data_IF_910275857353
#
_entry.id   IF_910275857353
#
_cell.length_a   1.000
_cell.length_b   1.000
_cell.length_c   1.000
_cell.angle_alpha   90.00
_cell.angle_beta   90.00
_cell.angle_gamma   90.00
#
_symmetry.space_group_name_H-M   'P 1'
#
loop_
_entity.id
_entity.type
_entity.pdbx_description
1 polymer ?
#
# COMPACT_ATOMS: atom_id res chain seq x y z
N UNK A 1 29.16 3.92 -6.37
CA UNK A 1 30.11 4.32 -7.42
C UNK A 1 30.32 6.12 -7.20
N UNK A 2 31.63 6.29 -7.92
CA UNK A 2 31.51 7.93 -7.63
C UNK A 2 31.61 8.96 -8.88
N UNK A 3 31.03 9.81 -8.83
CA UNK A 3 31.00 10.77 -10.03
C UNK A 3 31.17 12.08 -9.61
N UNK A 4 31.64 12.44 -11.15
CA UNK A 4 32.26 14.11 -11.19
C UNK A 4 31.44 14.72 -12.53
N UNK A 5 31.55 16.27 -12.46
CA UNK A 5 30.25 16.40 -13.43
C UNK A 5 30.84 17.69 -14.08
N UNK A 6 30.45 17.60 -15.57
CA UNK A 6 31.30 18.88 -16.47
C UNK A 6 30.25 20.21 -16.23
N UNK A 7 29.04 19.82 -16.19
CA UNK A 7 28.34 21.30 -15.49
C UNK A 7 28.90 21.94 -14.79
N UNK A 8 29.73 21.13 -13.32
CA UNK A 8 30.48 21.65 -12.41
C UNK A 8 31.88 21.76 -12.82
N UNK A 9 32.06 21.74 -13.49
CA UNK A 9 33.84 21.82 -13.79
C UNK A 9 34.59 20.36 -12.92
N UNK A 10 34.18 19.15 -13.02
CA UNK A 10 34.69 18.36 -12.39
C UNK A 10 34.98 19.08 -10.93
N UNK A 11 34.72 19.80 -10.40
CA UNK A 11 34.83 20.87 -8.93
C UNK A 11 34.75 19.54 -7.76
N UNK A 12 33.31 19.24 -7.75
CA UNK A 12 32.82 18.46 -6.80
C UNK A 12 32.49 16.56 -7.29
N UNK A 13 32.83 16.08 -6.05
CA UNK A 13 32.69 14.38 -6.04
C UNK A 13 31.48 14.13 -4.91
N UNK A 14 30.99 13.51 -6.09
CA UNK A 14 30.13 12.57 -5.42
C UNK A 14 30.02 11.04 -5.20
N UNK A 15 29.20 10.40 -4.15
CA UNK A 15 28.74 9.32 -4.16
C UNK A 15 27.44 8.91 -4.83
N UNK A 16 27.14 7.60 -5.66
CA UNK A 16 25.85 7.77 -5.90
C UNK A 16 25.22 6.41 -4.67
N UNK A 17 23.94 7.02 -4.53
CA UNK A 17 23.51 6.07 -3.52
C UNK A 17 21.94 6.05 -4.24
N UNK A 18 21.53 4.60 -4.32
CA UNK A 18 20.34 4.49 -4.76
C UNK A 18 19.24 3.73 -3.88
N UNK A 19 18.21 4.13 -4.11
CA UNK A 19 16.87 4.00 -3.43
C UNK A 19 15.40 3.45 -3.99
N UNK A 20 14.98 2.23 -3.47
CA UNK A 20 13.67 1.84 -4.20
C UNK A 20 12.97 1.50 -3.12
N UNK A 21 11.66 1.72 -3.56
CA UNK A 21 10.69 1.30 -3.37
C UNK A 21 10.02 -0.45 -2.91
N UNK A 22 9.58 -0.32 -2.08
CA UNK A 22 9.46 -1.97 -0.77
C UNK A 22 8.17 -2.48 -1.10
N UNK A 23 7.08 -1.90 -1.62
CA UNK A 23 5.90 -1.49 -1.85
C UNK A 23 5.95 -2.89 -3.01
N UNK A 24 5.46 -4.07 -3.00
CA UNK A 24 5.23 -4.69 -3.76
C UNK A 24 4.13 -4.98 -4.65
N UNK A 25 3.03 -3.89 -4.67
CA UNK A 25 2.12 -3.60 -5.43
C UNK A 25 1.70 -3.05 -6.18
N UNK A 26 2.53 -2.17 -6.42
CA UNK A 26 3.14 -1.00 -7.05
C UNK A 26 4.20 -1.36 -7.99
N UNK A 27 3.82 -1.51 -9.54
CA UNK A 27 5.60 -1.65 -10.13
C UNK A 27 6.13 0.16 -10.57
N UNK A 28 6.95 -0.14 -9.75
CA UNK A 28 7.71 1.40 -9.89
C UNK A 28 9.01 1.12 -11.02
N UNK A 29 8.63 2.47 -12.08
CA UNK A 29 9.61 2.06 -13.41
C UNK A 29 10.72 2.89 -13.17
N UNK A 30 11.47 3.17 -12.13
CA UNK A 30 12.07 4.17 -11.89
C UNK A 30 13.18 3.80 -10.37
N UNK A 31 14.32 4.39 -10.70
CA UNK A 31 15.29 4.27 -8.87
C UNK A 31 15.51 5.84 -8.37
N UNK A 32 15.06 6.19 -7.33
CA UNK A 32 15.97 7.47 -6.71
C UNK A 32 17.19 6.98 -6.45
N UNK A 33 18.07 8.19 -7.18
CA UNK A 33 19.37 8.42 -7.03
C UNK A 33 19.62 9.45 -6.16
N UNK A 34 20.28 9.57 -5.31
CA UNK A 34 20.95 10.39 -4.59
C UNK A 34 22.47 10.57 -4.93
N UNK A 35 22.69 11.96 -5.01
CA UNK A 35 24.29 12.02 -5.55
C UNK A 35 24.74 13.26 -4.51
N UNK A 36 25.33 12.14 -3.32
CA UNK A 36 25.84 12.45 -1.96
C UNK A 36 27.34 13.42 -2.39
N UNK A 37 27.03 15.05 -2.36
CA UNK A 37 28.37 15.22 -2.11
C UNK A 37 29.10 14.86 -1.01
N UNK A 38 30.37 14.36 -1.48
CA UNK A 38 32.00 13.83 -0.22
C UNK A 38 32.09 15.05 0.52
N UNK A 39 32.36 16.59 0.05
CA UNK A 39 33.02 17.69 0.77
C UNK A 39 31.88 18.89 1.06
N UNK A 40 30.76 18.46 0.35
CA UNK A 40 29.73 19.62 1.17
C UNK A 40 28.41 19.09 0.92
N UNK A 41 28.07 18.40 1.82
CA UNK A 41 26.58 17.88 2.49
C UNK A 41 25.55 19.21 1.84
N UNK A 42 25.30 20.03 1.59
CA UNK A 42 24.38 21.01 1.27
C UNK A 42 24.24 20.66 -0.40
N UNK A 43 25.37 20.43 -0.93
CA UNK A 43 25.03 20.32 -2.65
C UNK A 43 24.40 19.04 -3.16
N UNK A 44 24.71 17.70 -2.12
CA UNK A 44 24.12 17.16 -2.52
C UNK A 44 22.04 17.15 -3.01
N UNK A 45 22.03 16.07 -4.09
CA UNK A 45 20.53 15.94 -4.28
C UNK A 45 19.96 14.70 -4.61
N UNK A 46 18.82 14.70 -4.64
CA UNK A 46 18.18 13.17 -4.90
C UNK A 46 16.89 13.57 -6.32
N UNK A 47 16.81 12.65 -7.57
CA UNK A 47 16.05 12.93 -8.40
C UNK A 47 15.79 11.04 -9.16
N UNK A 48 14.79 11.74 -9.39
CA UNK A 48 14.42 9.58 -10.26
C UNK A 48 14.84 9.34 -11.60
N UNK A 49 15.65 8.39 -11.50
CA UNK A 49 15.56 7.31 -13.20
C UNK A 49 15.02 6.46 -13.31
N UNK A 50 14.14 7.06 -14.26
CA UNK A 50 12.96 6.04 -15.04
C UNK A 50 14.05 4.89 -15.46
N UNK A 51 13.63 3.82 -15.86
CA UNK A 51 13.81 2.73 -16.70
C UNK A 51 13.95 2.99 -17.89
N UNK A 52 13.53 3.68 -18.34
CA UNK A 52 14.03 4.12 -19.87
C UNK A 52 14.59 5.63 -20.14
N UNK A 53 15.88 5.38 -19.22
CA UNK A 53 16.50 6.71 -19.29
C UNK A 53 16.10 8.00 -19.40
N UNK A 54 14.75 8.42 -18.68
CA UNK A 54 13.93 9.65 -18.67
C UNK A 54 14.42 9.93 -17.03
N UNK A 55 14.06 11.03 -17.16
CA UNK A 55 14.59 11.82 -16.00
C UNK A 55 13.27 12.53 -15.32
N UNK A 56 12.49 12.37 -13.63
CA UNK A 56 11.65 13.14 -13.24
C UNK A 56 12.13 13.92 -11.93
N UNK A 57 11.76 14.74 -11.56
CA UNK A 57 11.86 15.40 -9.86
C UNK A 57 11.14 14.49 -8.73
N UNK A 58 11.46 14.59 -7.65
CA UNK A 58 11.03 13.63 -6.29
C UNK A 58 9.41 14.87 -6.10
N UNK A 59 8.47 14.45 -5.89
CA UNK A 59 7.29 14.92 -5.58
C UNK A 59 7.55 15.10 -3.78
N UNK A 60 7.13 16.50 -3.80
CA UNK A 60 7.62 17.19 -2.15
C UNK A 60 9.19 16.51 -1.51
N UNK A 61 9.80 16.84 -2.88
CA UNK A 61 11.58 17.22 -2.36
C UNK A 61 12.04 18.91 -2.92
N UNK A 62 12.75 19.72 -1.84
CA UNK A 62 13.75 20.22 -2.42
C UNK A 62 13.91 20.68 -4.17
N UNK A 63 13.57 21.55 -5.00
CA UNK A 63 13.81 21.69 -6.26
C UNK A 63 15.53 21.88 -6.22
N UNK A 64 15.67 21.18 -7.46
CA UNK A 64 16.77 20.94 -8.58
C UNK A 64 17.14 22.60 -8.91
N UNK A 65 18.30 23.03 -8.73
CA UNK A 65 19.09 23.69 -9.49
C UNK A 65 18.78 23.83 -11.06
N UNK A 66 19.18 24.54 -11.61
CA UNK A 66 19.21 24.70 -13.38
C UNK A 66 20.40 23.42 -13.49
N UNK A 67 21.81 23.73 -13.01
CA UNK A 67 23.11 22.60 -12.66
C UNK A 67 22.58 21.63 -12.66
N UNK A 68 21.64 21.33 -10.99
CA UNK A 68 21.45 19.55 -10.85
C UNK A 68 20.33 19.13 -11.82
N UNK A 69 19.46 19.55 -12.40
CA UNK A 69 18.51 19.60 -13.88
C UNK A 69 19.30 19.19 -14.35
N UNK A 70 20.51 19.60 -15.26
CA UNK A 70 21.36 19.57 -16.30
C UNK A 70 21.74 18.13 -16.23
N UNK A 71 22.73 18.02 -15.16
CA UNK A 71 23.04 17.04 -14.27
C UNK A 71 22.29 15.60 -14.19
N UNK A 72 20.74 15.79 -13.88
CA UNK A 72 20.22 14.83 -13.62
C UNK A 72 19.74 13.97 -15.12
N UNK A 73 19.31 14.95 -15.82
CA UNK A 73 19.14 14.72 -17.24
C UNK A 73 19.95 14.43 -18.25
N UNK A 74 21.09 14.54 -17.90
CA UNK A 74 22.70 13.61 -18.47
C UNK A 74 22.63 12.37 -18.13
N UNK A 75 22.88 12.51 -16.79
CA UNK A 75 23.34 11.14 -15.93
C UNK A 75 21.83 10.08 -16.78
N UNK A 76 20.74 10.30 -16.50
CA UNK A 76 19.69 9.71 -16.87
C UNK A 76 19.66 9.31 -18.24
N UNK A 77 19.87 10.15 -19.49
CA UNK A 77 20.04 9.95 -20.82
C UNK A 77 21.08 8.50 -21.12
N UNK A 78 21.99 9.24 -20.38
CA UNK A 78 23.37 8.36 -20.83
C UNK A 78 24.41 7.56 -20.12
N UNK A 79 22.66 6.83 -18.98
CA UNK A 79 23.35 5.26 -17.87
C UNK A 79 23.71 4.64 -19.14
N UNK A 80 24.68 3.71 -18.40
CA UNK A 80 25.33 2.42 -18.83
C UNK A 80 24.08 1.51 -19.05
N UNK A 81 23.97 0.49 -20.19
CA UNK A 81 22.45 -0.45 -19.97
C UNK A 81 22.97 -1.18 -18.69
N UNK A 82 24.35 -1.76 -18.40
CA UNK A 82 24.29 -2.48 -17.16
C UNK A 82 24.15 -2.04 -15.82
N UNK A 83 24.13 -0.68 -16.02
CA UNK A 83 23.51 0.20 -14.88
C UNK A 83 21.90 0.10 -14.75
N UNK A 84 21.70 0.37 -15.52
CA UNK A 84 20.18 0.51 -15.59
C UNK A 84 19.72 -1.18 -15.79
N UNK A 85 20.02 -2.03 -15.94
CA UNK A 85 19.66 -3.30 -15.59
C UNK A 85 19.94 -4.17 -14.09
N UNK A 86 20.97 -3.44 -13.36
CA UNK A 86 21.81 -3.39 -12.26
C UNK A 86 20.01 -2.58 -10.86
N UNK A 87 20.04 -1.35 -11.63
CA UNK A 87 18.45 -1.37 -10.70
C UNK A 87 17.67 -1.76 -10.68
N UNK A 88 17.21 -2.37 -12.24
CA UNK A 88 16.34 -2.98 -12.09
C UNK A 88 15.60 -4.32 -11.49
N UNK A 89 17.25 -4.96 -11.26
CA UNK A 89 17.64 -6.16 -10.75
C UNK A 89 17.21 -5.76 -9.16
N UNK A 90 17.90 -4.49 -8.37
CA UNK A 90 17.49 -3.91 -7.35
C UNK A 90 16.40 -3.98 -7.18
N UNK A 91 15.29 -3.17 -7.91
CA UNK A 91 14.15 -2.96 -7.91
C UNK A 91 13.36 -4.00 -7.45
N UNK A 92 13.78 -5.38 -8.00
CA UNK A 92 13.12 -6.57 -7.97
C UNK A 92 13.57 -7.38 -6.59
N UNK A 93 14.59 -6.94 -5.95
CA UNK A 93 15.08 -7.54 -4.44
C UNK A 93 14.48 -6.93 -3.68
N UNK A 94 13.81 -5.39 -4.16
CA UNK A 94 13.31 -4.39 -3.05
C UNK A 94 12.37 -4.92 -2.67
N UNK A 95 11.64 -5.31 -4.25
CA UNK A 95 10.00 -5.71 -3.45
C UNK A 95 9.87 -6.52 -2.88
N UNK A 96 10.58 -7.95 -3.66
CA UNK A 96 10.59 -9.35 -2.22
C UNK A 96 11.37 -9.22 -1.28
N UNK A 97 11.79 -8.03 -0.50
CA UNK A 97 12.08 -7.52 0.46
C UNK A 97 10.60 -7.23 1.03
N UNK A 98 10.26 -6.34 0.68
CA UNK A 98 9.04 -5.83 1.45
C UNK A 98 8.19 -6.92 1.48
N UNK A 99 7.76 -7.76 0.44
CA UNK A 99 6.81 -9.10 0.98
C UNK A 99 7.43 -9.53 1.83
N UNK A 100 8.49 -9.95 2.32
CA UNK A 100 8.98 -10.18 3.78
C UNK A 100 8.75 -9.41 5.21
N UNK A 101 8.47 -8.09 4.94
CA UNK A 101 9.00 -7.28 5.59
C UNK A 101 7.83 -5.94 5.44
N UNK A 102 6.73 -6.56 5.22
CA UNK A 102 5.45 -5.03 5.28
C UNK A 102 5.65 -3.79 5.91
N UNK A 103 6.15 -3.69 6.94
CA UNK A 103 6.20 -2.65 7.81
C UNK A 103 7.26 -1.47 7.49
N UNK A 104 8.28 -2.06 5.94
CA UNK A 104 9.03 -1.06 5.35
C UNK A 104 8.39 -0.52 4.34
N UNK A 105 6.86 -0.54 4.07
CA UNK A 105 6.06 0.24 3.02
C UNK A 105 4.54 0.71 3.56
N UNK A 106 4.72 -0.16 5.02
CA UNK A 106 2.88 0.31 6.01
C UNK A 106 3.14 1.55 6.41
N UNK A 107 2.00 2.50 6.26
CA UNK A 107 2.63 3.35 7.16
C UNK A 107 0.96 3.21 8.31
N UNK A 108 1.62 3.63 9.24
CA UNK A 108 0.20 3.59 10.47
C UNK A 108 -0.71 4.49 10.68
N UNK A 109 -1.89 4.69 9.91
CA UNK A 109 -2.75 5.60 10.21
C UNK A 109 -4.13 5.32 11.40
N UNK A 110 -4.38 5.79 12.17
CA UNK A 110 -5.65 5.59 12.98
C UNK A 110 -6.67 5.82 12.27
N UNK A 111 -7.70 4.58 12.49
CA UNK A 111 -8.98 5.17 11.76
C UNK A 111 -8.89 4.54 10.01
N UNK A 112 -8.01 4.29 9.37
CA UNK A 112 -7.74 3.22 8.34
C UNK A 112 -8.00 2.10 8.18
N UNK A 113 -8.89 1.49 7.51
CA UNK A 113 -8.32 -0.18 7.28
C UNK A 113 -7.10 -0.54 6.56
N UNK A 114 -6.89 -1.76 6.76
CA UNK A 114 -6.20 -2.24 5.30
C UNK A 114 -6.41 -3.62 5.33
N UNK A 115 -6.27 -3.78 4.15
CA UNK A 115 -6.42 -5.11 3.45
C UNK A 115 -5.56 -6.32 3.90
N UNK A 116 -6.08 -7.05 4.42
CA UNK A 116 -5.25 -8.84 4.91
C UNK A 116 -4.14 -9.11 4.27
N UNK A 117 -4.42 -8.96 2.60
CA UNK A 117 -3.51 -8.81 1.65
C UNK A 117 -2.08 -8.34 1.53
N UNK A 118 -2.51 -6.56 1.47
CA UNK A 118 -1.51 -5.68 1.99
C UNK A 118 -0.41 -5.78 3.11
N UNK A 119 -1.15 -6.55 4.02
CA UNK A 119 -0.39 -6.72 5.29
C UNK A 119 0.28 -8.39 5.45
N UNK A 120 -0.31 -8.75 4.54
CA UNK A 120 0.49 -10.29 4.46
C UNK A 120 0.75 -10.72 3.20
N UNK A 121 1.39 -10.31 2.25
CA UNK A 121 1.30 -10.17 0.96
C UNK A 121 1.96 -11.43 0.43
N UNK A 122 2.70 -12.45 1.00
CA UNK A 122 2.55 -14.50 0.92
C UNK A 122 1.35 -14.56 1.71
N UNK A 123 0.01 -14.44 1.79
CA UNK A 123 -1.52 -15.44 2.36
C UNK A 123 -1.18 -15.90 1.14
N UNK A 124 -1.47 -17.08 1.13
CA UNK A 124 -1.92 -17.89 -0.07
C UNK A 124 -3.90 -18.09 0.39
N UNK A 125 -4.33 -18.05 1.53
CA UNK A 125 -5.14 -18.50 1.84
C UNK A 125 -6.69 -17.57 1.73
N UNK A 126 -6.82 -17.17 -0.26
CA UNK A 126 -7.62 -16.29 -0.56
C UNK A 126 -9.33 -17.07 0.02
N UNK A 127 -9.97 -15.82 0.12
CA UNK A 127 -11.61 -16.32 0.43
C UNK A 127 -12.42 -15.93 -1.25
N UNK A 128 -11.80 -17.07 -1.74
CA UNK A 128 -12.24 -17.64 -3.17
C UNK A 128 -13.65 -18.45 -2.77
N UNK A 129 -14.72 -17.82 -3.85
CA UNK A 129 -16.08 -19.05 -3.74
C UNK A 129 -16.81 -18.51 -4.89
N UNK A 130 -17.62 -19.70 -4.97
CA UNK A 130 -18.19 -19.97 -6.45
C UNK A 130 -20.01 -19.52 -6.17
N UNK A 131 -20.55 -18.83 -6.93
CA UNK A 131 -21.57 -18.91 -6.49
C UNK A 131 -22.14 -18.12 -8.47
N UNK A 132 -23.76 -18.89 -8.14
CA UNK A 132 -24.26 -18.78 -9.21
C UNK A 132 -23.80 -19.38 -10.98
N UNK A 133 -22.60 -20.12 -10.57
CA UNK A 133 -21.87 -20.93 -11.70
C UNK A 133 -20.73 -20.08 -12.03
N UNK A 134 -20.72 -19.09 -11.31
CA UNK A 134 -19.58 -18.11 -11.63
C UNK A 134 -18.49 -18.16 -10.15
N UNK A 135 -16.84 -17.52 -10.24
CA UNK A 135 -16.00 -17.18 -9.48
C UNK A 135 -16.18 -15.89 -9.13
N UNK A 136 -16.08 -15.89 -7.58
CA UNK A 136 -15.88 -14.69 -6.75
C UNK A 136 -14.53 -14.53 -5.80
N UNK A 137 -14.44 -13.24 -5.35
CA UNK A 137 -13.30 -13.69 -4.36
C UNK A 137 -13.79 -12.45 -3.39
N UNK A 138 -13.79 -12.60 -1.97
CA UNK A 138 -13.88 -11.46 -0.79
C UNK A 138 -12.64 -11.25 -0.78
N UNK A 139 -12.47 -10.04 -0.05
CA UNK A 139 -11.06 -9.09 0.74
C UNK A 139 -11.64 -8.81 1.89
N UNK A 140 -10.76 -9.04 2.57
CA UNK A 140 -10.87 -8.69 4.40
C UNK A 140 -9.96 -7.58 4.73
N UNK A 141 -10.85 -6.73 4.92
CA UNK A 141 -9.44 -5.11 5.80
C UNK A 141 -10.07 -5.09 7.15
N UNK A 142 -8.77 -4.19 7.59
CA UNK A 142 -8.77 -4.46 9.12
C UNK A 142 -8.61 -3.18 9.99
N UNK A 143 -9.17 -2.62 10.72
CA UNK A 143 -8.18 -1.66 12.07
C UNK A 143 -7.31 -2.42 12.19
N UNK A 144 -6.29 -1.99 11.96
CA UNK A 144 -4.62 -1.80 12.28
C UNK A 144 -4.22 -1.94 14.08
N UNK A 145 -5.03 -0.74 14.32
CA UNK A 145 -5.17 -0.15 15.64
C UNK A 145 -5.14 -1.21 17.01
N UNK A 146 -4.11 -1.20 17.58
CA UNK A 146 -4.38 -2.04 19.03
C UNK A 146 -5.05 -1.32 20.13
N UNK A 147 -4.96 -0.29 19.68
CA UNK A 147 -6.06 0.32 21.21
C UNK A 147 -7.47 0.51 20.78
N UNK A 148 -8.16 -0.26 19.57
CA UNK A 148 -9.38 -0.31 19.29
C UNK A 148 -9.81 -1.91 19.29
N UNK A 149 -10.44 -2.18 20.18
CA UNK A 149 -11.51 -3.10 19.96
C UNK A 149 -12.56 -3.38 19.32
N UNK A 150 -12.65 -3.44 18.28
CA UNK A 150 -14.07 -3.52 17.56
C UNK A 150 -14.24 -4.81 17.00
N UNK A 151 -13.55 -5.66 17.26
CA UNK A 151 -13.85 -6.98 17.27
C UNK A 151 -14.70 -7.29 16.06
N UNK A 152 -14.23 -6.87 14.75
CA UNK A 152 -14.61 -6.80 13.39
C UNK A 152 -14.12 -6.55 12.32
N UNK A 153 -14.23 -6.76 11.04
CA UNK A 153 -13.45 -6.25 10.10
C UNK A 153 -14.73 -5.86 9.07
N UNK A 154 -14.06 -5.42 7.36
CA UNK A 154 -14.82 -4.98 6.55
C UNK A 154 -14.56 -6.62 5.23
N UNK A 155 -15.60 -6.68 4.75
CA UNK A 155 -15.58 -7.71 3.71
C UNK A 155 -16.01 -6.73 2.07
N UNK A 156 -15.25 -6.69 1.56
CA UNK A 156 -15.61 -6.29 0.28
C UNK A 156 -15.35 -7.63 -0.52
N UNK A 157 -16.70 -7.41 -1.83
CA UNK A 157 -16.80 -8.81 -2.48
C UNK A 157 -16.65 -8.50 -3.98
N UNK A 158 -16.28 -9.05 -4.63
CA UNK A 158 -15.45 -9.21 -6.15
C UNK A 158 -15.84 -9.89 -6.84
N UNK A 159 -16.37 -9.88 -8.50
CA UNK A 159 -16.06 -11.11 -9.24
C UNK A 159 -14.65 -11.29 -9.82
N UNK A 160 -14.88 -12.46 -9.88
CA UNK A 160 -13.17 -12.57 -10.40
C UNK A 160 -13.43 -12.57 -11.82
N UNK A 161 -12.65 -11.15 -11.96
CA UNK A 161 -12.06 -11.20 -13.39
C UNK A 161 -10.52 -10.79 -13.58
N UNK A 162 -9.64 -11.10 -14.66
CA UNK A 162 -8.67 -11.25 -15.15
C UNK A 162 -8.01 -9.89 -15.32
N UNK A 163 -8.60 -8.77 -15.88
CA UNK A 163 -8.33 -7.87 -16.83
C UNK A 163 -8.78 -6.39 -15.85
N UNK A 164 -9.20 -6.81 -14.89
CA UNK A 164 -9.66 -5.66 -14.51
C UNK A 164 -9.56 -5.14 -12.96
N UNK A 165 -8.10 -4.42 -13.19
CA UNK A 165 -7.58 -4.09 -11.80
C UNK A 165 -8.33 -3.34 -10.41
N UNK A 166 -8.93 -2.57 -11.63
CA UNK A 166 -9.47 -1.41 -10.69
C UNK A 166 -11.12 -1.76 -10.48
N UNK A 167 -11.82 -2.85 -10.49
CA UNK A 167 -12.62 -3.14 -10.48
C UNK A 167 -13.29 -3.03 -9.02
N UNK A 168 -14.53 -2.11 -8.72
CA UNK A 168 -14.77 -1.62 -7.87
C UNK A 168 -15.97 -2.98 -7.19
N UNK A 169 -15.90 -3.18 -5.88
CA UNK A 169 -16.93 -4.38 -5.20
C UNK A 169 -18.31 -4.39 -5.51
N UNK A 170 -18.88 -5.54 -5.69
CA UNK A 170 -19.81 -6.09 -5.57
C UNK A 170 -20.95 -5.18 -4.52
N UNK A 171 -20.17 -5.37 -3.65
CA UNK A 171 -20.64 -4.84 -2.29
C UNK A 171 -19.86 -5.06 -1.16
N UNK A 172 -19.60 -4.59 -0.22
CA UNK A 172 -18.89 -4.63 1.30
C UNK A 172 -20.16 -4.65 2.47
N UNK A 173 -19.46 -5.42 3.41
CA UNK A 173 -20.29 -5.48 4.72
C UNK A 173 -19.48 -5.72 6.04
N UNK A 174 -19.88 -5.25 7.03
CA UNK A 174 -19.13 -4.95 8.28
C UNK A 174 -19.66 -6.78 9.10
N UNK A 175 -18.13 -7.22 8.86
CA UNK A 175 -18.53 -8.88 9.27
C UNK A 175 -18.18 -8.54 10.97
N UNK A 176 -19.26 -8.87 11.88
CA UNK A 176 -18.63 -8.58 13.10
C UNK A 176 -18.28 -10.52 13.58
N UNK A 177 -17.58 -10.24 14.70
CA UNK A 177 -17.07 -11.59 15.20
C UNK A 177 -17.93 -12.55 16.53
N UNK A 178 -18.86 -11.41 17.14
CA UNK A 178 -19.84 -11.39 17.51
C UNK A 178 -21.53 -11.52 16.93
N UNK A 179 -22.37 -12.85 17.28
CA UNK A 179 -22.71 -13.25 16.61
C UNK A 179 -24.40 -12.32 16.45
N UNK A 180 -24.85 -11.49 17.57
CA UNK A 180 -25.87 -10.57 17.02
C UNK A 180 -26.04 -9.77 16.49
N UNK A 181 -24.55 -8.96 16.49
CA UNK A 181 -24.54 -8.38 15.56
C UNK A 181 -24.19 -8.70 14.81
N UNK A 182 -23.61 -9.69 14.04
CA UNK A 182 -23.22 -10.23 12.84
C UNK A 182 -24.73 -10.53 12.01
N UNK A 183 -26.12 -10.92 12.60
CA UNK A 183 -26.93 -11.37 12.15
C UNK A 183 -27.88 -9.98 11.91
N UNK A 184 -27.44 -8.81 13.09
CA UNK A 184 -28.12 -7.54 12.93
C UNK A 184 -27.59 -6.58 11.35
N UNK A 185 -26.54 -7.05 11.13
CA UNK A 185 -25.81 -6.22 10.23
C UNK A 185 -25.94 -6.82 8.50
N UNK A 186 -25.91 -8.52 8.57
CA UNK A 186 -26.31 -9.24 7.88
C UNK A 186 -27.74 -9.28 7.10
N UNK A 187 -28.60 -8.85 7.64
CA UNK A 187 -30.36 -8.63 7.52
C UNK A 187 -30.04 -6.86 7.15
N UNK A 188 -29.32 -6.35 6.77
CA UNK A 188 -29.47 -5.20 5.92
C UNK A 188 -29.06 -5.29 4.78
N UNK A 189 -28.13 -6.66 4.47
CA UNK A 189 -27.66 -7.06 3.02
C UNK A 189 -29.59 -7.19 2.04
N UNK A 190 -29.17 -6.86 0.65
CA UNK A 190 -30.23 -7.66 -0.39
C UNK A 190 -30.19 -9.07 -0.39
N UNK A 191 -31.14 -9.60 -0.60
CA UNK A 191 -31.70 -10.90 -0.52
C UNK A 191 -29.99 -11.45 -1.70
N UNK A 192 -29.94 -11.26 -2.86
CA UNK A 192 -29.13 -11.19 -3.85
C UNK A 192 -27.29 -11.30 -2.94
N UNK A 193 -27.02 -10.25 -2.18
CA UNK A 193 -26.28 -10.31 -1.12
C UNK A 193 -25.47 -11.06 -0.87
N UNK A 194 -27.04 -11.48 0.16
CA UNK A 194 -27.34 -12.24 1.57
C UNK A 194 -26.68 -13.73 0.61
N UNK A 195 -27.41 -14.43 -0.30
CA UNK A 195 -27.24 -15.58 -0.78
C UNK A 195 -25.63 -15.41 -0.76
N UNK A 196 -25.38 -14.59 -2.01
CA UNK A 196 -23.41 -14.55 -2.22
C UNK A 196 -22.74 -14.78 -0.68
N UNK A 197 -22.73 -13.90 0.32
CA UNK A 197 -22.56 -14.22 2.12
C UNK A 197 -23.25 -15.70 2.01
N UNK A 198 -24.07 -16.22 2.06
CA UNK A 198 -23.71 -17.52 2.66
C UNK A 198 -23.27 -18.50 1.56
N UNK A 199 -23.21 -18.19 0.57
CA UNK A 199 -22.41 -18.91 -0.52
C UNK A 199 -20.75 -19.24 -0.03
N UNK A 200 -20.29 -18.23 0.09
CA UNK A 200 -18.91 -17.86 0.41
C UNK A 200 -18.77 -18.46 2.08
N UNK A 201 -19.80 -18.64 2.80
CA UNK A 201 -19.96 -19.26 4.20
C UNK A 201 -19.43 -20.78 3.83
N UNK A 202 -20.53 -21.70 2.92
CA UNK A 202 -20.18 -22.56 2.17
C UNK A 202 -19.34 -23.11 1.69
N UNK A 203 -18.75 -22.28 0.76
CA UNK A 203 -17.43 -22.43 0.81
C UNK A 203 -15.96 -22.53 1.32
N UNK A 204 -15.96 -21.79 2.65
CA UNK A 204 -15.11 -21.62 3.46
C UNK A 204 -15.83 -22.30 4.77
N UNK A 205 -15.84 -23.19 5.05
CA UNK A 205 -16.52 -23.46 6.28
C UNK A 205 -15.53 -23.68 7.55
N UNK A 206 -14.71 -23.07 7.52
CA UNK A 206 -13.76 -22.32 8.99
C UNK A 206 -13.32 -20.79 9.00
N UNK A 207 -14.47 -20.55 7.88
CA UNK A 207 -14.48 -18.47 7.74
C UNK A 207 -13.91 -17.76 8.56
N UNK A 208 -15.23 -17.88 10.00
CA UNK A 208 -15.26 -17.15 11.54
C UNK A 208 -13.90 -17.46 11.61
N UNK A 209 -13.09 -18.43 11.94
CA UNK A 209 -12.24 -19.43 12.48
C UNK A 209 -10.42 -17.98 11.98
N UNK A 210 -10.74 -18.27 10.69
CA UNK A 210 -10.20 -18.23 9.91
C UNK A 210 -9.80 -16.48 9.57
N UNK A 211 -10.98 -15.54 10.05
CA UNK A 211 -11.05 -14.42 9.93
C UNK A 211 -10.48 -13.77 11.37
N UNK A 212 -10.82 -14.56 12.52
CA UNK A 212 -10.34 -14.53 13.75
C UNK A 212 -9.10 -14.77 13.95
N UNK A 213 -7.82 -15.17 13.21
CA UNK A 213 -6.68 -15.88 13.29
C UNK A 213 -6.57 -14.39 12.52
N UNK A 214 -6.89 -14.07 11.25
CA UNK A 214 -6.16 -12.89 10.64
C UNK A 214 -6.78 -11.41 11.22
N UNK A 215 -7.19 -11.36 12.50
CA UNK A 215 -7.44 -10.20 13.05
C UNK A 215 -6.25 -10.13 14.20
N UNK A 216 -6.27 -11.03 15.04
CA UNK A 216 -5.31 -11.36 15.61
C UNK A 216 -3.85 -10.94 15.37
N UNK A 217 -3.50 -11.44 14.00
CA UNK A 217 -2.17 -10.89 13.15
C UNK A 217 -2.06 -10.09 13.25
N UNK A 218 -3.32 -9.09 12.45
CA UNK A 218 -3.37 -7.68 12.06
C UNK A 218 -2.95 -7.07 13.46
N UNK A 219 -3.62 -6.87 14.60
CA UNK A 219 -3.49 -6.32 16.01
C UNK A 219 -1.98 -6.28 16.02
N UNK A 220 -1.20 -7.49 15.99
CA UNK A 220 0.28 -7.97 16.39
C UNK A 220 0.56 -6.81 15.71
N UNK A 221 0.38 -7.25 14.39
CA UNK A 221 1.05 -6.15 13.28
C UNK A 221 1.25 -4.68 13.35
N UNK A 222 -0.36 -3.91 13.91
CA UNK A 222 -0.25 -2.72 14.32
C UNK A 222 0.31 -2.62 15.45
N UNK A 223 0.89 -2.82 16.54
CA UNK A 223 1.39 -2.94 17.64
C UNK A 223 2.65 -2.83 17.45
N UNK A 224 3.82 -3.77 16.61
CA UNK A 224 4.94 -3.40 15.91
C UNK A 224 5.58 -2.27 15.21
N UNK A 225 4.58 -1.59 14.13
CA UNK A 225 4.32 -0.36 13.38
C UNK A 225 4.29 0.46 14.22
N UNK A 226 3.50 0.63 15.67
CA UNK A 226 3.14 1.60 16.28
C UNK A 226 4.63 1.67 17.28
N UNK A 227 5.75 0.25 17.45
CA UNK A 227 6.69 0.32 18.24
C UNK A 227 8.02 0.95 17.35
N UNK A 228 7.98 0.94 16.05
CA UNK A 228 8.65 0.88 15.27
C UNK A 228 9.20 2.58 14.37
N UNK A 229 7.81 3.44 14.81
CA UNK A 229 7.80 4.50 14.20
C UNK A 229 7.76 5.22 15.28
N UNK A 230 8.26 6.85 15.01
CA UNK A 230 8.62 7.45 15.63
C UNK A 230 7.41 8.14 16.38
N UNK A 231 6.83 8.52 17.35
CA UNK A 231 5.37 9.05 18.03
C UNK A 231 4.66 9.78 17.05
N UNK A 232 3.77 9.40 16.18
CA UNK A 232 2.86 10.16 14.95
C UNK A 232 1.90 11.16 16.13
N UNK A 233 2.84 12.50 16.33
CA UNK A 233 1.55 13.56 16.43
C UNK A 233 0.43 13.03 15.78
N UNK A 234 -0.48 13.03 17.01
CA UNK A 234 -1.82 12.73 15.76
C UNK A 234 -2.58 14.00 15.04
N UNK A 235 -1.92 14.10 13.96
CA UNK A 235 -2.36 15.37 12.94
C UNK A 235 -3.78 14.40 12.32
N UNK A 236 -4.73 14.14 12.64
CA UNK A 236 -5.52 13.78 12.38
C UNK A 236 -6.24 14.98 11.07
N UNK A 237 -5.67 14.68 10.03
CA UNK A 237 -6.57 15.23 8.73
C UNK A 237 -7.79 14.46 8.68
N UNK A 238 -8.77 15.64 9.26
CA UNK A 238 -10.28 14.86 9.39
C UNK A 238 -10.76 14.65 7.74
N UNK A 239 -10.88 13.51 7.70
CA UNK A 239 -11.42 12.77 6.09
C UNK A 239 -12.86 14.23 5.68
N UNK A 240 -12.50 14.47 4.67
CA UNK A 240 -13.69 14.83 4.28
C UNK A 240 -15.25 14.76 4.29
N UNK A 241 -16.13 15.15 4.72
CA UNK A 241 -17.48 14.42 4.22
C UNK A 241 -17.82 13.43 2.68
N UNK A 242 -17.01 14.62 1.84
CA UNK A 242 -17.22 13.58 0.15
C UNK A 242 -16.37 13.43 -0.29
N UNK A 243 -14.95 12.84 0.86
CA UNK A 243 -14.09 12.16 0.06
C UNK A 243 -14.29 10.54 -0.32
N UNK A 244 -13.29 9.74 -0.65
CA UNK A 244 -13.45 8.22 -0.65
C UNK A 244 -13.26 7.93 0.90
N UNK A 245 -14.41 7.03 1.23
CA UNK A 245 -14.30 6.25 2.87
C UNK A 245 -12.74 5.76 3.00
N UNK A 246 -11.61 6.01 3.71
CA UNK A 246 -10.52 5.26 4.43
C UNK A 246 -10.68 3.84 4.12
N UNK A 247 -12.15 3.62 4.68
CA UNK A 247 -12.45 2.27 4.86
C UNK A 247 -12.91 1.07 3.26
N UNK A 248 -12.20 1.74 2.11
CA UNK A 248 -12.43 1.20 0.85
C UNK A 248 -13.59 0.68 0.38
N UNK A 249 -15.02 1.55 0.94
CA UNK A 249 -16.25 1.38 0.49
C UNK A 249 -16.30 1.45 -0.89
N UNK A 250 -15.35 2.26 -1.95
CA UNK A 250 -15.83 3.04 -2.79
C UNK A 250 -16.67 4.40 -2.56
N UNK A 251 -17.46 4.58 -1.23
CA UNK A 251 -18.63 5.49 -1.02
C UNK A 251 -17.93 6.87 -0.40
N UNK A 252 -18.70 7.91 -0.48
CA UNK A 252 -18.30 9.31 0.49
C UNK A 252 -18.15 9.22 1.78
N UNK A 253 -17.05 9.43 2.43
CA UNK A 253 -16.92 9.23 4.08
C UNK A 253 -18.49 9.55 4.62
N UNK A 254 -18.61 10.46 4.60
CA UNK A 254 -20.73 10.88 5.20
C UNK A 254 -21.19 10.14 5.16
N UNK A 255 -21.18 9.24 3.89
CA UNK A 255 -22.28 8.07 3.35
C UNK A 255 -21.98 6.64 4.21
N UNK A 256 -20.45 6.54 4.68
CA UNK A 256 -19.85 4.91 5.58
C UNK A 256 -19.42 5.29 6.44
N UNK A 257 -18.25 5.76 6.95
CA UNK A 257 -17.70 5.59 8.21
C UNK A 257 -18.17 6.74 9.70
N UNK A 258 -18.71 7.66 8.67
CA UNK A 258 -19.21 8.74 9.14
C UNK A 258 -20.29 8.60 10.21
N UNK A 259 -20.99 7.67 9.75
CA UNK A 259 -22.49 7.31 10.01
C UNK A 259 -22.21 5.98 11.47
N UNK A 260 -21.09 5.32 11.52
CA UNK A 260 -20.57 4.13 12.34
C UNK A 260 -19.78 5.55 14.12
N UNK A 261 -19.84 6.50 13.62
CA UNK A 261 -19.12 7.07 14.79
C UNK A 261 -20.67 8.24 15.52
N UNK A 262 -21.64 7.85 15.52
CA UNK A 262 -22.89 8.40 16.53
C UNK A 262 -23.52 7.24 17.24
#
# INVERSE_FOLDING_TARGET
>A
MTYRFEQEDYIYTYILEDYYHTNPFFDYNYVVVFMRNQDKPEKSFAFQVNFNKTFNTIPDHPKLTEVQTQISKEFAKNAANELILLFKQRAIEAKAYGEKNPATYLEFEPGRYFNFFELFPRNKEMLDFNYGGEQYFAEDSYDIDPRNDNRCLQLSFFKFQLDNADQAPIFSSVYYFEEEAREKEDAKLSPKNNDMLIAMNQFIPDLNDRLKKRYKKVKQMGQELMKNQAPVAIQQEKVKPNEPCPCGSGKKYKKCCALMLN
#
